data_IF_021079371354
#
_entry.id   IF_021079371354
#
_cell.length_a   1.000
_cell.length_b   1.000
_cell.length_c   1.000
_cell.angle_alpha   90.00
_cell.angle_beta   90.00
_cell.angle_gamma   90.00
#
_symmetry.space_group_name_H-M   'P 1'
#
loop_
_entity.id
_entity.type
_entity.pdbx_description
1 polymer ?
#
# COMPACT_ATOMS: atom_id res chain seq x y z
N UNK A 1 -7.85 5.09 -5.55
CA UNK A 1 -7.77 3.78 -6.13
C UNK A 1 -7.33 4.03 -7.96
N UNK A 2 -9.35 4.91 -8.38
CA UNK A 2 -9.17 5.09 -9.60
C UNK A 2 -7.83 5.51 -10.71
N UNK A 3 -7.35 6.85 -9.78
CA UNK A 3 -5.87 6.71 -10.34
C UNK A 3 -4.85 6.06 -10.76
N UNK A 4 -4.72 5.33 -9.15
CA UNK A 4 -3.56 4.22 -9.04
C UNK A 4 -4.07 3.02 -10.13
N UNK A 5 -5.02 2.44 -10.15
CA UNK A 5 -5.37 1.72 -11.40
C UNK A 5 -5.26 2.51 -12.93
N UNK A 6 -5.34 3.20 -12.90
CA UNK A 6 -4.93 4.03 -14.32
C UNK A 6 -3.23 4.17 -14.42
N UNK A 7 -2.60 4.54 -13.81
CA UNK A 7 -1.13 4.40 -13.50
C UNK A 7 -1.01 3.19 -13.89
N UNK A 8 -1.38 1.67 -12.87
CA UNK A 8 -1.08 0.40 -13.18
C UNK A 8 -0.95 0.08 -14.59
N UNK A 9 -2.30 0.66 -15.69
CA UNK A 9 -2.88 0.11 -16.85
C UNK A 9 -1.93 0.48 -17.75
N UNK A 10 -1.12 1.87 -17.45
CA UNK A 10 0.14 2.68 -18.00
C UNK A 10 1.41 1.87 -17.96
N UNK A 11 1.92 0.94 -16.27
CA UNK A 11 2.99 -0.11 -16.54
C UNK A 11 3.00 -0.80 -17.34
N UNK A 12 1.38 -1.70 -16.98
CA UNK A 12 1.35 -2.94 -18.01
C UNK A 12 1.83 -2.54 -19.61
N UNK A 13 1.62 -1.09 -20.32
CA UNK A 13 1.40 -1.18 -21.67
C UNK A 13 2.86 -0.47 -22.25
N UNK A 14 3.32 0.29 -20.91
CA UNK A 14 4.75 0.81 -21.44
C UNK A 14 5.81 -0.01 -21.82
N UNK A 15 6.89 0.39 -22.49
CA UNK A 15 7.63 -0.31 -23.38
C UNK A 15 8.99 0.83 -22.76
N UNK A 16 8.80 1.82 -22.47
CA UNK A 16 10.03 2.48 -22.36
C UNK A 16 11.06 2.46 -20.68
N UNK A 17 11.68 2.29 -20.45
CA UNK A 17 12.22 2.36 -19.06
C UNK A 17 11.88 3.23 -18.09
N UNK A 18 12.22 4.61 -18.72
CA UNK A 18 11.72 5.93 -18.20
C UNK A 18 10.34 6.19 -17.91
N UNK A 19 10.00 5.98 -18.48
CA UNK A 19 8.30 6.15 -18.43
C UNK A 19 8.09 5.16 -17.53
N UNK A 20 8.64 3.48 -17.36
CA UNK A 20 7.72 2.95 -16.66
C UNK A 20 8.05 3.05 -15.20
N UNK A 21 10.16 3.92 -15.18
CA UNK A 21 10.35 4.19 -13.35
C UNK A 21 9.50 5.81 -13.03
N UNK A 22 9.23 6.00 -13.80
CA UNK A 22 8.08 7.94 -13.31
C UNK A 22 6.56 7.24 -13.04
N UNK A 23 6.15 6.51 -13.95
CA UNK A 23 4.75 6.01 -13.68
C UNK A 23 5.02 5.29 -12.58
N UNK A 24 5.94 4.11 -12.08
CA UNK A 24 5.91 3.70 -10.79
C UNK A 24 6.35 4.46 -9.31
N UNK A 25 6.87 5.83 -9.80
CA UNK A 25 7.26 6.57 -8.80
C UNK A 25 5.53 7.26 -8.46
N UNK A 26 4.89 7.72 -9.32
CA UNK A 26 3.41 8.16 -9.24
C UNK A 26 2.43 7.03 -8.73
N UNK A 27 2.33 5.78 -8.90
CA UNK A 27 1.81 4.89 -8.41
C UNK A 27 2.28 4.91 -6.62
N UNK A 28 3.76 5.25 -6.21
CA UNK A 28 4.31 4.84 -5.04
C UNK A 28 3.14 6.20 -4.30
N UNK A 29 3.05 7.79 -4.86
CA UNK A 29 2.98 8.66 -4.04
C UNK A 29 1.39 8.37 -3.79
N UNK A 30 0.66 8.19 -5.42
CA UNK A 30 -0.93 7.94 -4.97
C UNK A 30 -1.97 6.56 -4.27
N UNK A 31 -0.51 5.58 -3.55
CA UNK A 31 -1.18 4.57 -3.22
C UNK A 31 -1.38 5.33 -1.79
N UNK A 32 -2.05 6.01 -1.23
CA UNK A 32 -2.51 6.13 -0.16
C UNK A 32 -3.68 5.19 0.82
N UNK A 33 -4.64 4.48 -0.09
CA UNK A 33 -5.44 3.34 0.33
C UNK A 33 -5.37 2.93 1.79
N UNK A 34 -3.79 2.36 2.47
CA UNK A 34 -4.13 1.50 3.65
C UNK A 34 -3.92 2.48 4.39
N UNK A 35 -3.51 4.00 4.45
CA UNK A 35 -3.07 4.93 5.41
C UNK A 35 -4.81 5.60 5.86
N UNK A 36 -5.45 5.59 4.55
CA UNK A 36 -7.14 5.88 4.97
C UNK A 36 -7.92 4.80 5.47
N UNK A 37 -7.73 3.59 5.20
CA UNK A 37 -8.44 2.40 5.74
C UNK A 37 -8.45 2.25 7.40
N UNK A 38 -6.89 2.32 7.60
CA UNK A 38 -6.74 2.13 8.51
C UNK A 38 -7.97 2.64 10.11
N UNK A 39 -7.35 4.18 10.04
CA UNK A 39 -8.15 5.27 10.93
C UNK A 39 -9.05 4.89 10.79
N UNK A 40 -10.09 4.76 9.49
CA UNK A 40 -11.61 4.97 9.05
C UNK A 40 -12.29 3.54 9.84
N UNK A 41 -11.89 2.27 9.84
CA UNK A 41 -12.15 1.26 10.57
C UNK A 41 -12.07 1.08 12.02
N UNK A 42 -10.96 2.39 12.70
CA UNK A 42 -11.04 2.41 13.72
C UNK A 42 -12.06 3.64 14.10
N UNK A 43 -12.55 4.48 13.55
CA UNK A 43 -13.79 5.23 13.66
C UNK A 43 -14.90 4.29 13.52
N UNK A 44 -15.33 3.86 12.77
CA UNK A 44 -16.36 2.72 12.77
C UNK A 44 -16.52 1.83 13.79
N UNK A 45 -15.89 1.75 14.32
CA UNK A 45 -15.77 0.24 15.00
C UNK A 45 -16.17 1.03 17.09
N UNK A 46 -16.98 0.04 17.60
CA UNK A 46 -17.08 0.95 18.90
C UNK A 46 -15.83 1.02 19.31
N UNK A 47 -15.72 2.06 20.77
CA UNK A 47 -14.70 2.14 21.48
C UNK A 47 -14.23 1.11 21.78
N UNK A 48 -14.52 -0.06 22.14
CA UNK A 48 -14.06 -1.34 23.56
C UNK A 48 -13.49 -2.50 22.03
N UNK A 49 -14.34 -2.05 20.86
CA UNK A 49 -13.60 -2.96 19.67
C UNK A 49 -12.59 -2.04 17.97
N UNK A 50 -12.30 -1.13 18.84
CA UNK A 50 -11.26 -0.29 17.97
C UNK A 50 -10.07 -1.49 17.57
N UNK A 51 -9.36 -2.09 18.51
CA UNK A 51 -7.99 -2.44 18.69
C UNK A 51 -8.25 -3.31 17.53
N UNK A 52 -9.48 -4.10 17.91
CA UNK A 52 -9.98 -5.54 16.94
C UNK A 52 -10.04 -5.31 15.28
N UNK A 53 -11.22 -4.38 15.53
CA UNK A 53 -11.04 -3.48 14.04
C UNK A 53 -9.45 -3.59 12.91
N UNK A 54 -8.54 -2.53 13.63
CA UNK A 54 -7.88 -2.08 13.41
C UNK A 54 -6.68 -3.57 12.76
N UNK A 55 -6.83 -4.49 14.08
CA UNK A 55 -6.11 -5.78 13.85
C UNK A 55 -6.63 -6.65 12.71
N UNK A 56 -7.47 -6.33 12.43
CA UNK A 56 -8.30 -7.46 11.27
C UNK A 56 -7.92 -6.72 9.84
N UNK A 57 -7.98 -5.35 9.90
CA UNK A 57 -7.64 -4.79 8.58
C UNK A 57 -6.33 -5.15 8.34
N UNK A 58 -5.24 -4.68 9.61
CA UNK A 58 -3.36 -4.96 9.36
C UNK A 58 -3.09 -6.61 8.84
N UNK A 59 -4.02 -7.48 9.45
CA UNK A 59 -3.67 -8.74 9.19
C UNK A 59 -3.81 -9.08 7.74
N UNK A 60 -5.39 -8.73 7.49
CA UNK A 60 -5.70 -8.12 5.20
C UNK A 60 -4.23 -7.80 4.79
N UNK A 61 -4.00 -6.89 5.14
CA UNK A 61 -2.86 -6.45 4.54
C UNK A 61 -1.51 -6.73 4.26
N UNK A 62 -1.25 -7.43 5.67
CA UNK A 62 -0.24 -7.93 5.55
C UNK A 62 0.05 -9.73 4.52
N UNK A 63 -1.47 -9.99 4.99
CA UNK A 63 -1.89 -11.54 3.89
C UNK A 63 -2.07 -10.97 2.56
N UNK A 64 -1.97 -10.03 2.37
CA UNK A 64 -2.21 -9.91 0.96
C UNK A 64 -1.09 -8.81 0.05
N UNK A 65 -0.54 -8.75 1.42
CA UNK A 65 1.42 -8.78 0.66
C UNK A 65 1.93 -9.81 0.24
N UNK A 66 1.39 -11.05 1.21
CA UNK A 66 2.41 -12.33 0.82
C UNK A 66 1.46 -12.95 -0.17
N UNK A 67 0.16 -12.72 -0.71
CA UNK A 67 -0.29 -13.41 -1.81
C UNK A 67 -0.18 -12.81 -3.10
N UNK A 68 -0.01 -11.43 -2.67
CA UNK A 68 0.67 -11.00 -3.93
C UNK A 68 1.80 -11.26 -4.45
N UNK A 69 3.03 -11.33 -3.95
CA UNK A 69 4.49 -11.63 -3.95
C UNK A 69 4.27 -13.12 -4.69
N UNK A 70 3.55 -13.90 -4.09
CA UNK A 70 3.48 -15.65 -4.21
C UNK A 70 2.90 -15.49 -5.84
N UNK A 71 1.49 -14.85 -5.43
CA UNK A 71 0.92 -14.80 -7.16
C UNK A 71 1.76 -14.14 -8.14
N UNK A 72 2.31 -13.31 -7.77
CA UNK A 72 3.21 -12.43 -9.23
C UNK A 72 4.78 -13.31 -9.08
N UNK A 73 5.26 -13.96 -8.49
CA UNK A 73 5.93 -14.93 -8.88
C UNK A 73 5.61 -16.35 -9.49
N UNK A 74 4.75 -17.04 -9.06
CA UNK A 74 4.07 -17.25 -10.05
C UNK A 74 3.72 -17.26 -11.71
N UNK A 75 3.19 -16.18 -11.57
CA UNK A 75 2.43 -15.92 -12.75
C UNK A 75 3.49 -15.39 -13.71
N UNK A 76 4.79 -14.67 -13.34
CA UNK A 76 6.04 -14.41 -14.19
C UNK A 76 6.72 -15.19 -14.38
N UNK A 77 6.97 -17.00 -13.55
CA UNK A 77 7.45 -18.44 -14.05
C UNK A 77 6.97 -18.69 -15.63
N UNK A 78 5.34 -18.80 -15.28
CA UNK A 78 4.93 -18.97 -16.93
C UNK A 78 4.20 -18.17 -17.84
N UNK A 79 4.58 -16.75 -17.46
CA UNK A 79 4.11 -16.03 -18.66
C UNK A 79 5.18 -14.79 -18.11
N UNK A 80 4.61 -13.11 -19.23
CA UNK A 80 5.52 -12.24 -19.43
C UNK A 80 5.11 -11.53 -18.08
N UNK A 81 5.97 -10.60 -17.55
CA UNK A 81 5.72 -9.36 -16.57
C UNK A 81 4.68 -8.95 -16.59
N UNK A 82 4.03 -8.26 -17.89
CA UNK A 82 2.86 -7.81 -18.00
C UNK A 82 1.64 -8.34 -17.83
N UNK A 83 1.71 -9.12 -17.98
CA UNK A 83 0.64 -10.44 -17.01
C UNK A 83 0.53 -10.27 -15.60
N UNK A 84 1.40 -9.64 -14.55
CA UNK A 84 0.94 -9.86 -13.74
C UNK A 84 0.31 -8.52 -13.63
N UNK A 85 1.05 -7.40 -14.42
CA UNK A 85 0.08 -5.92 -14.27
C UNK A 85 -1.24 -6.45 -14.67
N UNK A 86 -1.67 -6.85 -15.32
CA UNK A 86 -3.08 -6.91 -16.16
C UNK A 86 -3.88 -7.78 -15.31
N UNK A 87 -3.03 -8.73 -14.16
CA UNK A 87 -3.81 -9.31 -13.09
C UNK A 87 -4.26 -8.44 -11.94
N UNK A 88 -3.39 -7.30 -11.56
CA UNK A 88 -2.75 -6.68 -10.29
C UNK A 88 -4.23 -5.72 -10.97
N UNK A 89 -4.44 -5.00 -12.01
CA UNK A 89 -5.25 -3.88 -12.71
C UNK A 89 -6.59 -4.57 -12.55
N UNK A 90 -7.03 -5.37 -13.01
CA UNK A 90 -8.46 -6.67 -12.72
C UNK A 90 -9.16 -6.99 -10.74
N UNK A 91 -7.54 -6.82 -10.55
CA UNK A 91 -7.72 -7.02 -8.66
C UNK A 91 -7.96 -5.49 -7.94
N UNK A 92 -7.32 -4.77 -8.72
CA UNK A 92 -7.30 -3.07 -8.22
C UNK A 92 -9.14 -2.80 -8.97
N UNK A 93 -9.29 -3.50 -9.90
CA UNK A 93 -10.65 -2.98 -10.48
C UNK A 93 -11.55 -3.43 -9.66
N UNK A 94 -11.72 -5.26 -9.26
CA UNK A 94 -12.59 -5.87 -8.16
C UNK A 94 -12.71 -5.11 -7.11
N UNK A 95 -11.67 -4.39 -6.53
CA UNK A 95 -11.39 -3.82 -5.42
C UNK A 95 -12.03 -2.41 -5.16
N UNK A 96 -12.27 -1.62 -6.19
CA UNK A 96 -12.34 -0.46 -6.17
C UNK A 96 -14.26 -0.66 -6.33
N UNK A 97 -14.56 -1.28 -7.29
CA UNK A 97 -16.12 -1.48 -7.02
C UNK A 97 -16.55 -2.44 -5.79
N UNK A 98 -16.07 -3.06 -5.02
CA UNK A 98 -16.30 -3.66 -4.01
C UNK A 98 -16.38 -2.36 -2.84
N UNK A 99 -15.55 -1.62 -3.04
CA UNK A 99 -15.31 -0.26 -1.77
C UNK A 99 -16.57 0.17 -2.25
N UNK A 100 -17.28 0.56 -3.36
CA UNK A 100 -17.85 1.58 -3.06
C UNK A 100 -19.22 0.75 -3.17
N UNK A 101 -19.36 -0.42 -3.27
CA UNK A 101 -20.54 -1.13 -2.65
C UNK A 101 -20.67 -1.10 -1.22
N UNK A 102 -19.61 -1.13 -0.44
CA UNK A 102 -19.29 -1.56 0.89
C UNK A 102 -19.54 -0.66 1.78
N UNK A 103 -18.53 0.26 1.01
CA UNK A 103 -18.02 1.56 1.81
C UNK A 103 -19.23 2.39 2.31
N UNK A 104 -19.94 2.69 3.34
CA UNK A 104 -21.01 3.84 3.54
C UNK A 104 -20.12 5.19 3.31
N UNK A 105 -21.06 5.75 2.52
CA UNK A 105 -20.66 7.40 2.90
C UNK A 105 -20.76 7.98 4.56
N UNK A 106 -19.52 8.52 4.50
CA UNK A 106 -19.39 8.77 5.64
C UNK A 106 -19.25 10.35 5.61
N UNK A 107 -19.97 11.03 6.38
CA UNK A 107 -19.99 12.59 6.28
C UNK A 107 -19.10 13.07 7.10
N UNK A 108 -18.09 14.46 6.65
CA UNK A 108 -16.79 15.00 6.98
C UNK A 108 -17.42 15.29 8.25
N UNK A 109 -16.33 15.04 9.61
CA UNK A 109 -16.44 15.21 10.84
C UNK A 109 -15.62 17.01 11.17
N UNK A 110 -15.27 17.08 10.06
CA UNK A 110 -14.76 18.59 10.12
C UNK A 110 -14.37 19.52 9.17
N UNK A 111 -15.80 20.23 8.91
CA UNK A 111 -16.69 21.07 7.70
C UNK A 111 -15.57 22.05 7.73
N UNK A 112 -15.23 22.92 9.02
CA UNK A 112 -14.55 23.99 9.28
C UNK A 112 -13.31 24.11 9.40
N UNK A 113 -12.59 22.83 8.47
CA UNK A 113 -11.04 23.22 8.59
C UNK A 113 -10.53 22.93 7.16
N UNK A 114 -9.71 24.27 7.12
CA UNK A 114 -9.22 24.36 5.22
C UNK A 114 -8.22 23.16 5.74
N UNK A 115 -7.61 22.82 4.42
CA UNK A 115 -6.94 21.86 4.07
C UNK A 115 -5.99 21.84 4.41
N UNK A 116 -5.43 23.47 4.20
CA UNK A 116 -4.09 23.70 4.68
C UNK A 116 -3.83 24.06 6.62
N UNK A 117 -4.54 24.28 6.99
CA UNK A 117 -4.50 24.50 8.38
C UNK A 117 -4.60 22.97 9.02
N UNK A 118 -5.42 22.35 8.27
CA UNK A 118 -5.11 20.41 8.37
C UNK A 118 -3.60 20.20 8.19
N UNK A 119 -3.26 20.27 6.94
CA UNK A 119 -1.55 19.96 6.63
C UNK A 119 -0.64 20.66 7.47
N UNK A 120 -1.17 22.58 8.22
CA UNK A 120 -0.23 22.45 8.91
C UNK A 120 -0.26 22.29 10.40
N UNK A 121 -1.23 21.85 10.42
CA UNK A 121 -1.74 21.14 11.99
C UNK A 121 -0.90 20.06 12.30
N UNK A 122 -0.60 18.74 11.12
CA UNK A 122 0.09 17.57 10.63
C UNK A 122 1.03 17.91 11.29
N UNK A 123 1.84 19.18 10.25
CA UNK A 123 3.58 19.25 10.12
C UNK A 123 3.55 19.67 11.67
N UNK A 124 3.06 20.27 12.04
CA UNK A 124 3.70 21.21 13.79
C UNK A 124 3.52 19.88 14.57
N UNK A 125 2.23 19.45 14.20
CA UNK A 125 2.37 17.67 15.41
C UNK A 125 3.57 17.03 15.19
N UNK A 126 4.04 16.85 14.56
CA UNK A 126 5.26 16.36 13.74
C UNK A 126 6.09 16.58 13.98
N UNK A 127 6.54 17.65 14.74
CA UNK A 127 7.51 18.38 15.37
C UNK A 127 7.50 18.82 17.13
N UNK A 128 6.40 18.74 17.00
CA UNK A 128 6.78 19.35 19.02
C UNK A 128 5.98 18.15 19.58
N UNK A 129 5.74 16.68 18.97
CA UNK A 129 5.21 16.10 19.59
C UNK A 129 6.30 14.46 19.74
N UNK A 130 7.02 14.66 21.02
CA UNK A 130 8.33 13.69 21.14
C UNK A 130 7.68 12.26 21.19
N UNK A 131 6.53 12.06 21.62
CA UNK A 131 5.74 10.36 21.30
C UNK A 131 5.49 10.03 19.90
N UNK A 132 5.14 11.17 18.94
CA UNK A 132 4.76 10.90 17.61
C UNK A 132 6.32 10.47 16.74
N UNK A 133 7.62 11.51 17.10
CA UNK A 133 8.80 11.60 16.24
C UNK A 133 9.05 9.96 17.40
N UNK A 134 9.08 9.59 17.88
CA UNK A 134 9.86 8.05 17.98
C UNK A 134 8.65 7.07 17.47
N UNK A 135 7.38 7.33 17.34
CA UNK A 135 6.89 6.38 16.66
C UNK A 135 6.58 6.00 15.52
N UNK A 136 6.96 7.17 14.87
CA UNK A 136 7.62 7.42 12.93
C UNK A 136 8.71 6.76 12.80
N UNK A 137 9.48 7.07 13.75
CA UNK A 137 11.37 6.80 13.76
C UNK A 137 11.37 5.07 13.98
N UNK A 138 10.23 4.63 14.68
CA UNK A 138 10.27 2.89 15.42
C UNK A 138 9.54 2.46 13.87
N UNK A 139 8.63 3.05 13.26
CA UNK A 139 7.76 2.73 12.19
C UNK A 139 8.91 2.56 10.82
N UNK A 140 10.28 3.51 10.68
CA UNK A 140 10.43 3.54 9.58
C UNK A 140 11.63 2.47 9.92
N UNK A 141 12.21 2.75 10.59
CA UNK A 141 13.08 1.50 11.41
C UNK A 141 12.69 0.09 10.91
N UNK A 142 11.49 -0.55 11.53
CA UNK A 142 10.46 -1.45 10.94
C UNK A 142 10.50 -1.38 9.78
N UNK A 143 9.89 -0.96 8.93
CA UNK A 143 10.22 -1.08 7.41
C UNK A 143 11.05 -0.84 6.72
N UNK A 144 12.17 -0.43 6.99
CA UNK A 144 13.80 -0.84 6.32
C UNK A 144 14.14 -2.15 6.97
N UNK A 145 14.04 -2.62 7.80
CA UNK A 145 14.45 -3.97 8.03
C UNK A 145 13.21 -5.15 7.44
N UNK A 146 12.15 -4.85 7.27
CA UNK A 146 11.01 -5.70 6.42
C UNK A 146 11.64 -5.70 5.22
N UNK A 147 11.83 -4.47 4.32
CA UNK A 147 12.39 -4.02 3.04
C UNK A 147 13.54 -4.68 2.61
N UNK A 148 14.45 -4.68 3.71
CA UNK A 148 15.73 -5.64 3.57
C UNK A 148 15.86 -7.06 3.42
N UNK A 149 15.11 -7.61 4.54
CA UNK A 149 15.16 -8.63 4.45
C UNK A 149 14.37 -9.54 3.43
N UNK A 150 13.07 -8.45 2.05
CA UNK A 150 12.82 -9.36 1.64
C UNK A 150 13.73 -8.96 0.14
N UNK A 151 14.56 -7.84 0.03
CA UNK A 151 15.43 -7.76 -0.70
C UNK A 151 16.63 -8.71 -1.28
N UNK A 152 17.10 -8.76 0.47
CA UNK A 152 17.79 -9.73 0.78
C UNK A 152 17.90 -11.20 0.28
N UNK A 153 16.72 -11.44 0.84
CA UNK A 153 16.48 -12.91 0.74
C UNK A 153 15.94 -13.43 -1.02
N UNK A 154 15.48 -12.37 -1.82
CA UNK A 154 15.51 -12.47 -3.27
C UNK A 154 16.87 -13.18 -4.06
N UNK A 155 17.74 -11.62 -3.23
CA UNK A 155 19.00 -12.15 -3.87
C UNK A 155 19.94 -13.60 -3.50
N UNK A 156 19.74 -14.11 -2.06
CA UNK A 156 20.23 -14.51 -1.20
C UNK A 156 19.84 -15.79 -2.39
N UNK A 157 18.48 -15.87 -2.35
CA UNK A 157 18.14 -17.31 -2.75
C UNK A 157 18.07 -17.60 -4.67
N UNK A 158 18.23 -16.53 -5.45
CA UNK A 158 18.68 -16.33 -6.63
C UNK A 158 20.29 -16.17 -7.12
N UNK A 159 20.88 -16.12 -6.02
CA UNK A 159 22.77 -16.82 -6.15
C UNK A 159 23.00 -17.87 -5.76
N UNK A 160 24.37 -18.35 -6.26
CA UNK A 160 24.99 -19.75 -5.79
C UNK A 160 24.79 -19.66 -3.96
N UNK A 161 24.20 -20.77 -3.78
CA UNK A 161 24.35 -21.99 -3.97
C UNK A 161 22.75 -22.60 -4.64
N UNK A 162 22.39 -21.47 -4.09
CA UNK A 162 20.64 -21.78 -4.50
C UNK A 162 20.01 -22.00 -5.51
N UNK A 163 20.37 -21.16 -6.55
CA UNK A 163 19.91 -21.06 -7.95
C UNK A 163 18.10 -21.47 -7.97
N UNK A 164 17.75 -20.93 -7.03
CA UNK A 164 15.85 -20.94 -7.24
C UNK A 164 15.56 -19.96 -8.37
N UNK A 165 14.48 -20.28 -9.01
CA UNK A 165 13.98 -19.34 -9.89
C UNK A 165 12.77 -18.24 -8.85
N UNK A 166 13.47 -17.26 -8.90
CA UNK A 166 12.47 -16.20 -8.11
C UNK A 166 11.76 -15.62 -9.29
#
# INVERSE_FOLDING_TARGET
MALSTSLTIGLAVTKSLHVFETISYLVGVVTVTPQILLPLAADLAPEKKRAGAISVVLSGLLFGILLARVLAGIIAEFTSYRVVYYFAVGVQALVLVGSYFVLPDYPSKNKDLTYWNILWTMAKFSVTEPILIQACLINVASSACFTNLWVTLTFLLGGPPYHYST
#
